data_IF_712263166020
#
_entry.id   IF_712263166020
#
_cell.length_a   1.000
_cell.length_b   1.000
_cell.length_c   1.000
_cell.angle_alpha   90.00
_cell.angle_beta   90.00
_cell.angle_gamma   90.00
#
_symmetry.space_group_name_H-M   'P 1'
#
loop_
_entity.id
_entity.type
_entity.pdbx_description
1 polymer ?
#
# COMPACT_ATOMS: atom_id res chain seq x y z
N UNK A 1 15.12 4.86 -14.30
CA UNK A 1 15.57 6.27 -13.83
C UNK A 1 15.33 6.66 -12.56
N UNK A 2 16.15 6.91 -11.55
CA UNK A 2 15.98 7.54 -9.93
C UNK A 2 15.53 9.02 -10.12
N UNK A 3 14.30 9.24 -9.86
CA UNK A 3 13.73 10.84 -9.84
C UNK A 3 14.54 11.63 -9.39
N UNK A 4 14.65 12.82 -8.77
CA UNK A 4 15.29 14.13 -8.28
C UNK A 4 14.50 14.60 -7.24
N UNK A 5 14.93 15.43 -6.10
CA UNK A 5 14.25 16.20 -5.50
C UNK A 5 12.87 15.44 -4.90
N UNK A 6 12.74 14.30 -4.85
CA UNK A 6 11.55 13.08 -4.20
C UNK A 6 11.60 13.06 -2.89
N UNK A 7 9.96 12.84 -2.22
CA UNK A 7 10.12 12.68 -1.11
C UNK A 7 9.17 11.51 -1.36
N UNK A 8 9.67 10.44 -0.45
CA UNK A 8 8.86 9.13 -0.09
C UNK A 8 8.06 8.97 1.18
N UNK A 9 7.09 9.18 1.48
CA UNK A 9 6.22 8.44 2.78
C UNK A 9 5.44 7.15 2.68
N UNK A 10 5.71 6.24 3.39
CA UNK A 10 5.21 5.23 3.45
C UNK A 10 4.81 5.38 4.99
N UNK A 11 3.38 5.00 5.29
CA UNK A 11 2.89 4.61 6.86
C UNK A 11 1.71 3.48 6.65
N UNK A 12 2.19 3.03 7.73
CA UNK A 12 1.55 1.44 8.25
C UNK A 12 0.93 1.18 9.40
N UNK A 13 -0.03 0.20 9.64
CA UNK A 13 -1.29 0.40 10.76
C UNK A 13 -0.17 -0.12 11.90
N UNK A 14 1.33 -0.78 11.98
CA UNK A 14 1.72 -0.75 13.13
C UNK A 14 3.35 -1.15 13.18
N UNK A 15 3.94 -0.57 14.33
CA UNK A 15 5.20 -0.81 14.37
C UNK A 15 5.63 -2.02 13.78
N UNK A 16 5.90 -2.95 13.63
CA UNK A 16 6.33 -4.49 13.35
C UNK A 16 6.27 -4.10 12.04
N UNK A 17 5.10 -3.76 11.10
CA UNK A 17 4.90 -4.05 9.81
C UNK A 17 5.88 -2.99 9.08
N UNK A 18 5.65 -1.71 9.95
CA UNK A 18 7.09 -0.91 9.55
C UNK A 18 8.34 -1.29 9.38
N UNK A 19 9.05 -1.83 10.48
CA UNK A 19 10.05 -2.04 10.76
C UNK A 19 10.58 -3.53 9.55
N UNK A 20 9.61 -4.64 9.19
CA UNK A 20 10.05 -4.95 8.17
C UNK A 20 9.43 -4.56 6.87
N UNK A 21 9.17 -3.69 6.65
CA UNK A 21 8.80 -2.95 5.13
C UNK A 21 10.17 -2.12 4.82
N UNK A 22 10.55 -1.63 5.80
CA UNK A 22 11.85 -0.95 6.26
C UNK A 22 13.45 -2.06 5.78
N UNK A 23 13.03 -3.00 6.44
CA UNK A 23 14.21 -3.90 6.28
C UNK A 23 14.04 -4.45 4.81
N UNK A 24 12.88 -4.44 3.95
CA UNK A 24 12.44 -4.90 2.94
C UNK A 24 13.67 -4.34 2.01
N UNK A 25 13.13 -2.51 2.02
CA UNK A 25 13.86 -1.40 1.31
C UNK A 25 15.09 -1.54 1.42
N UNK A 26 16.14 -1.80 2.92
CA UNK A 26 16.94 -2.05 3.04
C UNK A 26 17.57 -2.67 2.33
N UNK A 27 17.52 -4.10 2.14
CA UNK A 27 17.54 -5.36 1.28
C UNK A 27 18.00 -4.47 -0.29
N UNK A 28 16.61 -4.35 -0.84
CA UNK A 28 16.94 -3.86 -2.20
C UNK A 28 17.96 -2.52 -2.77
N UNK A 29 17.81 -1.51 -1.42
CA UNK A 29 19.02 -1.09 -1.76
C UNK A 29 20.40 -1.55 -1.21
N UNK A 30 20.43 -2.36 -0.82
CA UNK A 30 21.90 -2.83 -0.67
C UNK A 30 21.92 -3.46 -1.71
N UNK A 31 21.48 -3.99 -2.60
CA UNK A 31 21.37 -5.14 -3.65
C UNK A 31 21.36 -4.62 -4.90
N UNK A 32 21.04 -3.09 -5.35
CA UNK A 32 21.13 -2.28 -6.13
C UNK A 32 22.37 -2.78 -6.70
N UNK A 33 23.00 -2.61 -8.02
CA UNK A 33 23.51 -2.61 -8.90
C UNK A 33 24.45 -1.59 -9.30
N UNK A 34 25.88 -1.76 -8.87
CA UNK A 34 26.72 -0.31 -8.50
C UNK A 34 26.62 0.62 -9.51
N UNK A 35 26.52 0.65 -10.84
CA UNK A 35 26.06 1.26 -11.71
C UNK A 35 24.96 1.87 -11.68
N UNK A 36 23.52 1.57 -11.03
CA UNK A 36 22.62 2.36 -10.97
C UNK A 36 22.04 2.95 -9.78
N UNK A 37 23.05 2.36 -8.43
CA UNK A 37 22.79 2.29 -6.87
C UNK A 37 23.55 4.27 -6.88
N UNK A 38 22.57 5.14 -6.16
CA UNK A 38 22.81 6.30 -5.93
C UNK A 38 23.24 6.09 -4.31
N UNK A 39 24.35 7.56 -4.27
CA UNK A 39 24.96 7.78 -3.33
C UNK A 39 24.26 7.99 -2.46
N UNK A 40 24.06 7.13 -1.00
CA UNK A 40 22.89 7.73 0.32
C UNK A 40 23.78 8.05 1.31
N UNK A 41 23.60 9.49 1.26
CA UNK A 41 23.91 10.62 2.04
C UNK A 41 23.79 9.98 3.77
N UNK A 42 22.50 9.54 4.05
CA UNK A 42 21.94 9.10 5.47
C UNK A 42 20.92 7.84 5.51
N UNK A 43 21.22 6.96 6.45
CA UNK A 43 20.67 6.08 6.99
C UNK A 43 20.05 6.00 7.72
N UNK A 44 18.94 6.48 8.35
CA UNK A 44 18.34 6.47 9.34
C UNK A 44 17.70 5.00 9.81
N UNK A 45 16.76 5.11 11.09
CA UNK A 45 16.31 3.57 11.86
C UNK A 45 15.21 3.39 10.71
N UNK A 46 14.74 4.43 10.04
CA UNK A 46 13.23 4.54 9.17
C UNK A 46 13.52 5.32 7.96
N UNK A 47 14.53 5.90 7.90
CA UNK A 47 14.55 6.47 6.48
C UNK A 47 16.26 6.68 6.19
N UNK A 48 15.56 7.24 4.86
CA UNK A 48 17.11 6.94 3.73
C UNK A 48 16.71 8.18 3.30
N UNK A 49 18.41 9.04 2.79
CA UNK A 49 18.30 10.02 2.31
C UNK A 49 19.46 9.86 0.90
N UNK A 50 19.29 10.30 -0.21
CA UNK A 50 20.20 10.03 -1.30
C UNK A 50 20.57 11.37 -1.68
N UNK A 51 22.10 11.67 -1.67
CA UNK A 51 22.50 12.94 -2.76
C UNK A 51 24.16 12.85 -1.99
N UNK A 52 24.40 14.18 -2.40
CA UNK A 52 25.93 13.95 -1.72
C UNK A 52 25.99 15.67 -1.47
N UNK A 53 26.99 16.40 -1.46
CA UNK A 53 27.51 17.62 -0.93
C UNK A 53 27.32 18.51 -1.86
N UNK A 54 27.77 17.74 -3.28
CA UNK A 54 28.11 18.37 -4.49
C UNK A 54 26.80 18.07 -5.60
N UNK A 55 25.90 17.50 -4.77
CA UNK A 55 24.29 17.51 -5.58
C UNK A 55 24.15 15.67 -5.15
N UNK A 56 23.80 15.38 -6.57
CA UNK A 56 22.97 14.34 -6.44
C UNK A 56 21.47 14.08 -6.92
N UNK A 57 20.74 12.79 -5.92
CA UNK A 57 19.34 12.49 -6.53
C UNK A 57 18.30 13.47 -4.91
N UNK A 58 19.46 14.31 -4.12
CA UNK A 58 18.03 15.03 -3.16
C UNK A 58 17.06 14.84 -2.57
N UNK A 59 16.76 13.27 -2.78
CA UNK A 59 15.59 12.82 -2.35
C UNK A 59 15.59 11.91 -1.09
N UNK A 60 14.09 11.52 -0.58
CA UNK A 60 14.18 10.69 1.06
C UNK A 60 12.88 9.84 0.78
N UNK A 61 13.24 8.88 1.30
CA UNK A 61 11.86 7.62 1.52
C UNK A 61 12.24 7.71 3.30
N UNK A 62 11.01 7.52 3.69
CA UNK A 62 10.96 7.63 5.17
C UNK A 62 9.51 6.74 4.99
N UNK A 63 9.64 5.94 6.14
CA UNK A 63 8.37 5.16 7.17
C UNK A 63 8.65 5.02 8.19
N UNK A 64 6.76 5.76 8.68
CA UNK A 64 6.14 5.65 9.75
C UNK A 64 4.87 4.69 10.04
N UNK A 65 4.80 4.85 11.09
CA UNK A 65 3.83 3.84 11.80
C UNK A 65 2.41 5.12 12.39
N UNK A 66 1.24 4.73 11.64
CA UNK A 66 -0.18 5.31 12.23
C UNK A 66 0.12 5.84 13.23
N UNK A 67 -0.38 7.42 13.79
CA UNK A 67 -0.27 8.05 15.18
C UNK A 67 1.18 8.07 15.76
N UNK A 68 1.82 7.85 14.75
CA UNK A 68 3.40 8.05 14.98
C UNK A 68 3.79 9.62 15.31
N UNK A 69 5.15 9.95 14.87
CA UNK A 69 5.50 11.22 14.30
C UNK A 69 4.50 11.93 13.28
N UNK A 70 4.12 12.97 13.20
CA UNK A 70 3.64 13.90 12.62
C UNK A 70 4.47 13.96 11.76
N UNK A 71 4.08 13.56 10.33
CA UNK A 71 4.63 14.02 8.97
C UNK A 71 3.94 15.91 8.28
N UNK A 72 2.72 16.09 9.21
CA UNK A 72 2.68 17.62 8.82
C UNK A 72 3.30 18.61 8.41
N UNK A 73 3.22 18.82 7.74
CA UNK A 73 4.03 20.58 6.93
C UNK A 73 4.91 19.78 6.03
N UNK A 74 5.42 18.76 6.00
CA UNK A 74 6.61 18.08 4.50
C UNK A 74 5.39 17.82 3.27
N UNK A 75 6.68 18.26 2.35
CA UNK A 75 5.89 18.22 1.21
C UNK A 75 6.08 16.51 0.82
N UNK A 76 4.83 15.74 0.24
CA UNK A 76 5.07 14.18 -0.07
C UNK A 76 4.63 13.87 -1.61
N UNK A 77 5.79 13.62 -2.59
CA UNK A 77 5.55 13.27 -4.02
C UNK A 77 4.97 11.75 -4.00
N UNK A 78 5.32 10.83 -3.06
CA UNK A 78 4.95 9.86 -3.39
C UNK A 78 4.47 9.06 -2.18
N UNK A 79 3.12 8.90 -2.00
CA UNK A 79 2.97 8.82 -0.63
C UNK A 79 2.39 7.32 -0.76
N UNK A 80 2.33 5.91 0.15
CA UNK A 80 1.88 4.58 0.67
C UNK A 80 0.79 4.98 1.98
N UNK A 81 0.00 4.28 1.85
CA UNK A 81 -0.47 4.04 3.04
C UNK A 81 -0.88 2.27 3.43
N UNK A 82 -0.23 1.73 3.75
CA UNK A 82 -0.66 0.36 3.67
C UNK A 82 -1.64 -0.15 5.27
N UNK A 83 -2.50 -1.25 4.99
CA UNK A 83 -3.39 -1.70 5.83
C UNK A 83 -4.44 -0.40 6.74
N UNK A 84 -4.92 0.37 5.61
CA UNK A 84 -5.79 1.65 5.69
C UNK A 84 -6.84 1.24 6.95
N UNK A 85 -7.76 -0.15 6.38
CA UNK A 85 -8.75 -0.43 6.86
C UNK A 85 -8.20 -0.77 8.71
N UNK A 86 -7.25 -1.32 8.79
CA UNK A 86 -7.31 -1.35 10.15
C UNK A 86 -6.21 -0.55 11.60
N UNK A 87 -6.21 0.95 10.71
CA UNK A 87 -6.51 2.13 11.36
C UNK A 87 -7.20 2.29 12.32
N UNK A 88 -7.22 1.90 13.14
CA UNK A 88 -7.72 2.73 14.69
C UNK A 88 -7.35 3.96 15.12
N UNK A 89 -8.59 4.77 16.11
CA UNK A 89 -8.49 5.62 16.58
C UNK A 89 -8.56 6.85 15.83
N UNK A 90 -7.55 7.92 15.66
CA UNK A 90 -7.66 8.97 14.71
C UNK A 90 -6.94 8.43 13.51
N UNK A 91 -7.20 7.30 13.03
CA UNK A 91 -6.27 6.70 11.95
C UNK A 91 -6.76 7.70 10.68
N UNK A 92 -8.05 8.09 10.45
CA UNK A 92 -8.72 8.92 9.50
C UNK A 92 -7.49 10.28 9.55
N UNK A 93 -8.42 10.80 10.84
CA UNK A 93 -7.41 12.49 11.01
C UNK A 93 -5.93 12.20 10.44
N UNK A 94 -5.51 11.26 10.60
CA UNK A 94 -3.78 10.80 10.78
C UNK A 94 -3.69 10.55 8.78
N UNK A 95 -4.69 10.00 8.26
CA UNK A 95 -5.05 9.83 6.79
C UNK A 95 -4.99 11.50 6.07
N UNK A 96 -5.60 11.52 6.46
CA UNK A 96 -6.19 13.47 5.34
C UNK A 96 -5.03 14.55 6.18
N UNK A 97 -4.14 14.13 7.16
CA UNK A 97 -3.04 14.69 7.41
C UNK A 97 -2.14 14.39 6.37
N UNK A 98 -1.83 13.50 6.39
CA UNK A 98 -1.04 12.53 4.82
C UNK A 98 -1.57 13.06 3.31
N UNK A 99 -2.88 13.28 3.54
CA UNK A 99 -3.15 13.51 1.92
C UNK A 99 -2.93 15.12 1.53
N UNK A 100 -3.13 15.78 2.75
CA UNK A 100 -2.86 17.26 2.64
C UNK A 100 -1.52 17.59 2.45
N UNK A 101 -0.20 16.49 2.64
CA UNK A 101 0.55 16.75 1.80
C UNK A 101 1.30 16.49 0.97
N UNK A 102 0.26 15.40 0.48
CA UNK A 102 0.90 15.12 -1.08
C UNK A 102 0.72 16.36 -2.22
N UNK A 103 1.89 16.35 -3.07
CA UNK A 103 1.62 17.60 -4.03
C UNK A 103 0.58 17.07 -5.33
N UNK A 104 0.11 18.02 -5.60
CA UNK A 104 -0.61 17.61 -6.90
C UNK A 104 0.14 18.16 -8.21
N UNK A 105 0.42 17.27 -8.82
CA UNK A 105 1.15 17.66 -9.90
C UNK A 105 1.56 16.51 -10.73
N UNK A 106 1.94 16.36 -11.88
CA UNK A 106 3.03 15.38 -12.48
C UNK A 106 3.70 14.46 -11.89
N UNK A 107 3.99 13.37 -11.94
CA UNK A 107 4.53 12.47 -11.01
C UNK A 107 4.75 12.44 -9.54
N UNK A 108 3.96 12.96 -9.07
CA UNK A 108 3.29 12.48 -7.64
C UNK A 108 1.88 11.39 -7.68
N UNK A 109 2.16 10.68 -6.36
CA UNK A 109 1.32 9.39 -6.33
C UNK A 109 1.09 9.00 -4.93
N UNK A 110 -0.51 8.84 -4.84
CA UNK A 110 -0.82 8.26 -3.30
C UNK A 110 -1.41 7.38 -3.58
N UNK A 111 -0.70 5.82 -2.97
CA UNK A 111 -1.23 4.46 -2.99
C UNK A 111 -1.86 4.30 -1.55
N UNK A 112 -3.29 3.85 -0.98
CA UNK A 112 -4.03 3.73 -0.53
C UNK A 112 -4.59 2.43 -0.39
N UNK A 113 -4.17 1.32 0.29
CA UNK A 113 -4.54 -0.48 0.23
C UNK A 113 -4.63 -0.86 1.50
N UNK A 114 -5.71 -1.87 1.62
CA UNK A 114 -5.83 -3.08 2.78
C UNK A 114 -6.62 -4.19 1.95
N UNK A 115 -6.77 -4.93 3.13
CA UNK A 115 -6.99 -6.22 3.03
C UNK A 115 -8.68 -5.10 4.09
N UNK A 116 -9.99 -6.22 3.16
CA UNK A 116 -11.17 -5.19 3.68
C UNK A 116 -11.57 -6.39 5.10
N UNK A 117 -11.63 -5.17 6.05
CA UNK A 117 -11.94 -5.15 7.48
C UNK A 117 -13.90 -4.88 7.58
N UNK A 118 -14.80 -5.42 7.10
CA UNK A 118 -16.01 -5.08 7.87
C UNK A 118 -16.69 -4.23 6.56
N UNK A 119 -17.68 -3.92 6.93
CA UNK A 119 -18.60 -2.61 6.23
C UNK A 119 -18.81 -1.43 6.69
N UNK A 120 -18.22 -0.51 6.16
CA UNK A 120 -17.64 1.28 6.49
C UNK A 120 -16.46 1.24 7.09
N UNK A 121 -15.87 2.23 7.64
CA UNK A 121 -14.76 3.21 7.82
C UNK A 121 -14.10 3.84 6.58
N UNK A 122 -13.06 4.55 7.08
CA UNK A 122 -12.70 5.73 5.91
C UNK A 122 -12.08 5.16 4.32
N UNK A 123 -11.45 3.47 4.89
CA UNK A 123 -10.99 2.61 3.77
C UNK A 123 -11.81 2.54 2.73
N UNK A 124 -13.04 1.98 3.41
CA UNK A 124 -14.26 1.20 2.57
C UNK A 124 -15.03 2.68 1.93
N UNK A 125 -15.32 3.50 2.99
CA UNK A 125 -16.29 4.61 1.60
C UNK A 125 -15.20 5.12 0.59
N UNK A 126 -13.80 5.50 1.10
CA UNK A 126 -12.97 6.20 -0.42
C UNK A 126 -12.93 5.24 -1.43
N UNK A 127 -13.10 3.86 -0.97
CA UNK A 127 -12.96 2.86 -2.06
C UNK A 127 -14.76 3.11 -2.71
N UNK A 128 -15.01 2.66 -2.45
CA UNK A 128 -16.66 2.68 -2.81
C UNK A 128 -17.07 3.88 -3.88
N UNK A 129 -16.64 5.23 -3.15
CA UNK A 129 -16.81 6.27 -3.58
C UNK A 129 -15.90 6.68 -4.86
N UNK A 130 -14.86 5.66 -5.25
CA UNK A 130 -14.21 5.94 -6.57
C UNK A 130 -14.35 4.61 -7.29
N UNK A 131 -15.12 3.43 -6.66
CA UNK A 131 -15.36 2.42 -8.03
C UNK A 131 -17.15 3.12 -8.48
N UNK A 132 -18.14 3.78 -7.76
CA UNK A 132 -18.97 4.82 -8.37
C UNK A 132 -18.69 6.08 -8.79
N UNK A 133 -17.18 6.14 -9.34
CA UNK A 133 -17.09 7.36 -9.78
C UNK A 133 -16.89 8.88 -9.22
N UNK A 134 -17.64 8.81 -7.65
CA UNK A 134 -17.90 9.88 -7.06
C UNK A 134 -16.58 10.57 -6.65
N UNK A 135 -15.30 10.22 -6.95
CA UNK A 135 -14.39 10.87 -6.25
C UNK A 135 -12.94 11.36 -7.69
N UNK A 136 -11.62 11.45 -6.98
CA UNK A 136 -10.89 11.64 -8.28
C UNK A 136 -9.77 10.34 -7.82
N UNK A 137 -9.92 9.43 -7.42
CA UNK A 137 -9.47 8.09 -6.71
C UNK A 137 -9.71 7.18 -8.09
N UNK A 138 -8.73 6.37 -7.98
CA UNK A 138 -8.92 4.62 -9.17
C UNK A 138 -8.81 3.69 -8.24
N UNK A 139 -10.11 3.04 -8.17
CA UNK A 139 -10.81 2.08 -7.33
C UNK A 139 -10.02 0.74 -8.09
N UNK A 140 -9.15 -0.30 -7.25
CA UNK A 140 -8.28 -1.18 -7.84
C UNK A 140 -8.79 -2.39 -6.79
N UNK A 141 -9.13 -3.86 -7.10
CA UNK A 141 -9.57 -4.66 -6.74
C UNK A 141 -8.59 -6.05 -7.13
N UNK A 142 -7.82 -6.57 -6.18
CA UNK A 142 -7.57 -7.68 -6.87
C UNK A 142 -7.67 -8.76 -5.66
N UNK A 143 -8.55 -9.88 -6.05
CA UNK A 143 -9.51 -10.62 -5.94
C UNK A 143 -8.26 -12.23 -5.60
N UNK A 144 -8.20 -12.91 -4.28
CA UNK A 144 -7.06 -13.70 -4.21
C UNK A 144 -7.43 -14.94 -5.29
N UNK A 145 -8.54 -15.02 -5.76
CA UNK A 145 -8.09 -16.31 -6.59
C UNK A 145 -7.49 -16.16 -7.93
N UNK A 146 -7.34 -14.83 -8.02
CA UNK A 146 -6.61 -14.61 -9.16
C UNK A 146 -4.82 -14.84 -9.36
N UNK A 147 -4.43 -15.40 -8.26
CA UNK A 147 -3.11 -15.86 -7.80
C UNK A 147 -3.35 -17.11 -7.84
N UNK A 148 -2.33 -18.04 -8.12
CA UNK A 148 -2.37 -19.69 -8.50
C UNK A 148 -2.05 -20.26 -7.16
N UNK A 149 -0.91 -19.71 -6.46
CA UNK A 149 -0.59 -20.12 -5.27
C UNK A 149 -1.63 -20.17 -4.06
N UNK A 150 -2.59 -19.32 -3.98
CA UNK A 150 -3.84 -19.60 -3.32
C UNK A 150 -4.69 -20.80 -3.49
N UNK A 151 -4.82 -21.62 -4.59
CA UNK A 151 -5.36 -22.48 -5.05
C UNK A 151 -4.82 -23.94 -5.03
N UNK A 152 -5.56 -25.00 -4.85
CA UNK A 152 -4.85 -26.08 -4.73
C UNK A 152 -5.37 -26.95 -5.87
N UNK A 153 -4.94 -27.69 -6.67
CA UNK A 153 -5.21 -28.53 -7.51
C UNK A 153 -6.13 -29.40 -6.46
N UNK A 154 -7.15 -30.10 -7.56
CA UNK A 154 -7.98 -31.07 -7.18
C UNK A 154 -7.58 -32.53 -7.36
N UNK A 155 -7.89 -33.28 -6.47
CA UNK A 155 -7.37 -34.62 -6.74
C UNK A 155 -7.37 -35.49 -7.66
N UNK A 156 -8.84 -35.10 -7.65
CA UNK A 156 -9.04 -35.65 -8.94
C UNK A 156 -10.09 -35.22 -9.79
N UNK A 157 -10.76 -35.68 -10.68
CA UNK A 157 -12.11 -34.89 -11.67
C UNK A 157 -13.56 -35.26 -11.00
N UNK A 158 -13.60 -36.12 -9.49
CA UNK A 158 -14.97 -36.63 -9.02
C UNK A 158 -14.66 -35.63 -8.03
N UNK A 159 -13.18 -35.11 -7.68
CA UNK A 159 -13.54 -33.65 -6.38
C UNK A 159 -13.83 -32.72 -6.81
N UNK A 160 -13.78 -32.38 -8.47
CA UNK A 160 -13.87 -31.44 -8.99
C UNK A 160 -15.28 -31.25 -9.08
N UNK A 161 -16.45 -32.22 -9.16
CA UNK A 161 -17.48 -32.15 -9.81
C UNK A 161 -18.11 -32.00 -8.25
N UNK A 162 -17.96 -32.84 -7.22
CA UNK A 162 -18.16 -33.27 -5.91
C UNK A 162 -18.04 -31.95 -5.49
N UNK A 163 -16.97 -30.44 -5.19
CA UNK A 163 -16.90 -29.58 -5.22
C UNK A 163 -17.75 -28.57 -5.84
N UNK A 164 -17.76 -28.55 -6.98
CA UNK A 164 -19.01 -27.28 -8.63
C UNK A 164 -20.71 -28.19 -7.37
N UNK A 165 -20.91 -29.13 -7.25
CA UNK A 165 -22.47 -29.40 -7.00
C UNK A 165 -22.48 -28.79 -5.22
N UNK A 166 -21.55 -28.51 -4.15
CA UNK A 166 -21.46 -28.50 -2.99
C UNK A 166 -21.88 -26.83 -3.52
N UNK A 167 -21.11 -26.18 -3.85
CA UNK A 167 -21.09 -24.54 -4.70
C UNK A 167 -22.46 -24.37 -5.22
N UNK A 168 -22.90 -25.18 -5.52
CA UNK A 168 -24.30 -24.64 -6.67
C UNK A 168 -25.62 -25.02 -5.59
N UNK A 169 -25.54 -25.70 -4.70
CA UNK A 169 -25.58 -25.63 -3.23
C UNK A 169 -26.27 -24.65 -2.59
N UNK A 170 -25.08 -24.22 -2.34
CA UNK A 170 -24.38 -22.98 -1.42
C UNK A 170 -25.39 -21.89 -1.94
N UNK A 171 -26.47 -21.22 -0.99
CA UNK A 171 -26.85 -20.05 -1.13
C UNK A 171 -26.33 -18.51 -1.46
N UNK A 172 -24.86 -18.78 -0.88
CA UNK A 172 -23.80 -17.62 -0.85
C UNK A 172 -23.11 -17.82 -1.86
N UNK A 173 -23.29 -18.64 -3.17
CA UNK A 173 -22.09 -18.63 -3.94
C UNK A 173 -23.11 -18.48 -5.61
N UNK A 174 -24.29 -18.31 -5.64
CA UNK A 174 -25.15 -18.59 -7.03
C UNK A 174 -26.23 -19.51 -6.82
N UNK A 175 -27.03 -19.76 -6.00
CA UNK A 175 -28.98 -19.99 -5.79
C UNK A 175 -29.35 -18.43 -6.30
N UNK A 176 -29.80 -19.36 -7.88
CA UNK A 176 -30.87 -18.35 -8.64
C UNK A 176 -31.83 -18.28 -7.06
N UNK A 177 -32.26 -16.38 -6.84
CA UNK A 177 -33.76 -16.24 -6.72
C UNK A 177 -34.87 -16.15 -7.10
N UNK A 178 -35.62 -17.49 -6.91
CA UNK A 178 -37.17 -17.22 -7.18
C UNK A 178 -37.40 -16.03 -7.16
#
# INVERSE_FOLDING_TARGET
AMNHNKVVQITTHSKAATDVMFGMTRTMEQNLPKEIKPELKYSGRRDLHWGSEDGGLNSSYSLSTVGGREVRGSKIDYLHCSEVASWSGSGEDYLLGLLNCVVQGFQTEAVIESTAQGVGGVFHDMYWDAAEGNSGWESVFFPWYIYSHYSNPFKSEEDKELFKNELGQDKRYGGEEE
#
